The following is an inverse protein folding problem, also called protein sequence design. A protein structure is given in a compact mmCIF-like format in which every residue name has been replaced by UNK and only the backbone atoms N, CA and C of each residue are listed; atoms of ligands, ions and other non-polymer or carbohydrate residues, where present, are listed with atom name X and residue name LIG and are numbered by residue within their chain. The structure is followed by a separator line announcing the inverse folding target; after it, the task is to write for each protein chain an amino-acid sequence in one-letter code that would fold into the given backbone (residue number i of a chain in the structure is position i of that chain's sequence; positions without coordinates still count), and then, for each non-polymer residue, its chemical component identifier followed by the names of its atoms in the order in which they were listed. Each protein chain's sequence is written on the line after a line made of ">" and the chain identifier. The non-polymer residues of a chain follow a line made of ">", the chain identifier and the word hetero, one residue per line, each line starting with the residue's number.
data_IF_743812631600
#
_entry.id   IF_743812631600
#
_cell.length_a   1.000
_cell.length_b   1.000
_cell.length_c   1.000
_cell.angle_alpha   90.00
_cell.angle_beta   90.00
_cell.angle_gamma   90.00
#
_symmetry.space_group_name_H-M   'P 1'
#
loop_
_entity.id
_entity.type
_entity.pdbx_description
1 polymer ?
#
# COMPACT_ATOMS: atom_id res chain seq x y z
N UNK A 1 46.26 -23.27 -51.69
CA UNK A 1 44.89 -24.02 -50.96
C UNK A 1 44.51 -23.42 -49.53
N UNK A 2 43.59 -22.75 -49.03
CA UNK A 2 42.56 -22.70 -49.84
C UNK A 2 41.89 -20.90 -49.76
N UNK A 3 41.05 -20.76 -50.38
CA UNK A 3 40.53 -18.80 -50.49
C UNK A 3 39.07 -18.74 -49.50
N UNK A 4 39.26 -17.64 -48.57
CA UNK A 4 38.70 -17.48 -47.82
C UNK A 4 37.41 -16.55 -48.80
N UNK A 5 35.89 -17.29 -48.45
CA UNK A 5 35.21 -16.58 -49.57
C UNK A 5 33.80 -15.90 -47.83
N UNK A 6 33.76 -14.50 -48.41
CA UNK A 6 33.06 -13.50 -47.42
C UNK A 6 31.46 -13.37 -48.58
N UNK A 7 30.45 -13.77 -47.36
CA UNK A 7 29.50 -13.73 -48.09
C UNK A 7 28.31 -12.25 -47.91
N UNK A 8 28.06 -11.48 -48.13
CA UNK A 8 27.16 -10.60 -48.30
C UNK A 8 25.77 -10.40 -48.03
N UNK A 9 25.20 -10.43 -47.67
CA UNK A 9 23.62 -10.52 -47.23
C UNK A 9 23.28 -9.07 -47.24
N UNK A 10 22.76 -8.08 -47.70
CA UNK A 10 22.02 -7.20 -47.91
C UNK A 10 19.98 -7.85 -48.13
N UNK A 11 19.83 -7.16 -46.94
CA UNK A 11 18.11 -7.37 -46.88
C UNK A 11 17.59 -5.96 -47.68
N UNK A 12 16.68 -5.63 -48.52
CA UNK A 12 15.90 -4.51 -48.67
C UNK A 12 14.33 -4.89 -48.17
N UNK A 13 14.47 -3.56 -47.07
CA UNK A 13 12.85 -3.68 -46.02
C UNK A 13 12.12 -2.76 -47.58
N UNK A 14 10.75 -3.14 -47.37
CA UNK A 14 9.96 -1.96 -48.45
C UNK A 14 8.94 -1.49 -47.08
N UNK A 15 8.52 -0.73 -47.85
CA UNK A 15 7.94 0.01 -47.07
C UNK A 15 6.38 -0.06 -47.22
N UNK A 16 5.43 0.00 -46.60
CA UNK A 16 4.02 -0.84 -46.33
C UNK A 16 2.98 0.70 -46.04
N UNK A 17 2.54 1.23 -46.39
CA UNK A 17 1.40 2.54 -45.97
C UNK A 17 0.50 1.31 -46.18
N UNK A 18 -0.54 1.85 -44.98
CA UNK A 18 -1.69 0.73 -44.97
C UNK A 18 -2.70 1.88 -43.33
N UNK A 19 -3.26 2.20 -44.36
CA UNK A 19 -4.72 2.83 -44.22
C UNK A 19 -5.61 3.01 -42.75
N UNK A 20 -5.53 4.63 -42.59
CA UNK A 20 -7.12 5.09 -41.66
C UNK A 20 -7.64 4.25 -41.68
N UNK A 21 -9.07 3.58 -40.64
CA UNK A 21 -9.79 3.33 -40.12
C UNK A 21 -10.48 4.04 -38.45
N UNK A 22 -11.40 4.82 -38.61
CA UNK A 22 -12.35 5.54 -38.02
C UNK A 22 -13.02 4.63 -37.43
N UNK A 23 -13.50 4.48 -35.87
CA UNK A 23 -15.23 4.34 -35.53
C UNK A 23 -15.62 5.42 -35.00
N UNK A 24 -16.65 6.38 -35.32
CA UNK A 24 -17.77 6.01 -34.99
C UNK A 24 -18.40 6.29 -33.80
N UNK A 25 -19.01 7.04 -33.43
CA UNK A 25 -19.56 7.57 -32.36
C UNK A 25 -20.84 6.57 -32.18
N UNK A 26 -21.00 6.44 -30.65
CA UNK A 26 -22.49 5.90 -30.45
C UNK A 26 -22.83 6.69 -29.17
N UNK A 27 -23.98 7.13 -29.45
CA UNK A 27 -25.43 7.87 -28.87
C UNK A 27 -25.34 7.30 -27.30
N UNK A 28 -25.44 8.00 -26.18
CA UNK A 28 -25.79 7.79 -24.85
C UNK A 28 -27.07 8.00 -24.72
N UNK A 29 -27.95 6.59 -23.86
CA UNK A 29 -29.16 6.50 -23.78
C UNK A 29 -28.97 7.65 -22.08
N UNK A 30 -29.87 8.42 -22.14
CA UNK A 30 -30.78 8.72 -20.74
C UNK A 30 -31.81 8.24 -20.36
N UNK A 31 -31.64 7.25 -19.34
CA UNK A 31 -32.89 6.93 -18.52
C UNK A 31 -33.10 8.14 -16.61
N UNK A 32 -33.68 8.40 -16.91
CA UNK A 32 -34.49 9.29 -15.96
C UNK A 32 -34.79 8.20 -14.81
N UNK A 33 -34.72 8.05 -13.82
CA UNK A 33 -35.46 6.91 -12.31
C UNK A 33 -35.34 7.76 -11.79
N UNK A 34 -36.76 8.08 -11.31
CA UNK A 34 -37.32 8.83 -9.75
C UNK A 34 -36.90 7.72 -8.96
N UNK A 35 -36.67 8.66 -7.78
CA UNK A 35 -36.29 8.29 -6.66
C UNK A 35 -38.01 7.65 -5.95
N UNK A 36 -38.52 6.92 -5.52
CA UNK A 36 -39.87 7.34 -4.22
C UNK A 36 -39.40 6.87 -2.53
N UNK A 37 -38.79 7.79 -2.41
CA UNK A 37 -38.37 8.07 -0.44
C UNK A 37 -40.09 7.19 -0.14
N UNK A 38 -39.96 6.10 0.60
CA UNK A 38 -40.75 5.76 2.12
C UNK A 38 -40.14 5.88 3.21
N UNK A 39 -39.85 6.36 4.59
CA UNK A 39 -39.38 5.88 5.80
C UNK A 39 -40.47 5.35 6.36
N UNK A 40 -40.46 4.08 7.17
CA UNK A 40 -41.66 4.06 8.43
C UNK A 40 -41.00 4.10 9.58
N UNK A 41 -41.97 4.07 10.96
CA UNK A 41 -41.56 4.81 12.07
C UNK A 41 -40.27 3.56 12.87
N UNK A 42 -40.30 3.96 14.00
CA UNK A 42 -39.92 3.42 15.30
C UNK A 42 -41.16 2.55 15.70
N UNK A 43 -41.26 2.21 17.61
CA UNK A 43 -40.41 2.62 18.53
C UNK A 43 -40.29 0.28 18.98
N UNK A 44 -39.45 0.91 20.29
CA UNK A 44 -40.05 0.41 21.63
C UNK A 44 -38.86 0.67 22.44
N UNK A 45 -38.89 0.95 23.88
CA UNK A 45 -38.50 1.27 24.60
C UNK A 45 -38.43 -0.37 25.62
N UNK A 46 -37.04 -0.70 26.31
CA UNK A 46 -37.24 -1.50 27.87
C UNK A 46 -36.19 -0.98 28.73
N UNK A 47 -37.04 -0.57 29.77
CA UNK A 47 -36.60 -0.69 31.18
C UNK A 47 -36.74 -1.66 31.93
N UNK A 48 -35.65 -1.70 32.73
CA UNK A 48 -35.46 -2.65 33.58
C UNK A 48 -33.83 -2.32 34.40
N UNK A 49 -33.53 -2.81 35.86
CA UNK A 49 -33.13 -1.89 36.74
C UNK A 49 -32.33 -2.17 37.73
N UNK A 50 -32.55 -1.43 38.51
CA UNK A 50 -31.43 -0.84 39.77
C UNK A 50 -30.79 -2.30 40.77
N UNK A 51 -29.89 -2.57 41.36
CA UNK A 51 -29.49 -2.58 42.37
C UNK A 51 -27.82 -3.21 42.55
N UNK A 52 -26.98 -3.23 43.48
CA UNK A 52 -27.21 -2.52 45.24
C UNK A 52 -25.85 -2.44 45.53
N UNK A 53 -25.16 -1.66 46.40
CA UNK A 53 -23.89 -1.24 46.99
C UNK A 53 -23.80 -2.66 47.51
N UNK A 54 -22.47 -2.73 48.15
CA UNK A 54 -21.44 -3.23 48.70
C UNK A 54 -20.36 -2.78 48.98
N UNK A 55 -19.63 -2.49 50.31
CA UNK A 55 -18.40 -1.84 50.47
C UNK A 55 -17.14 -2.91 50.49
N UNK A 56 -16.32 -2.48 50.88
CA UNK A 56 -15.05 -2.33 51.96
C UNK A 56 -14.16 -3.48 51.57
N UNK A 57 -12.79 -3.45 51.11
CA UNK A 57 -11.84 -3.97 51.97
C UNK A 57 -10.36 -3.06 51.80
N UNK A 58 -9.91 -2.25 52.39
CA UNK A 58 -8.62 -1.76 52.08
C UNK A 58 -7.26 -3.49 52.12
N UNK A 59 -6.63 -3.38 51.54
CA UNK A 59 -4.99 -4.24 51.51
C UNK A 59 -4.07 -2.89 51.22
N UNK A 60 -2.63 -3.23 51.56
CA UNK A 60 -1.54 -2.19 51.28
C UNK A 60 -0.77 -2.85 50.38
N UNK A 61 -0.69 -2.18 49.03
CA UNK A 61 0.12 -2.30 48.02
C UNK A 61 1.95 -2.11 48.36
N UNK A 62 2.82 -2.53 48.69
CA UNK A 62 3.82 -2.54 49.16
C UNK A 62 4.95 -1.75 47.94
N UNK A 63 5.14 -0.79 48.14
CA UNK A 63 6.40 0.17 47.52
C UNK A 63 7.35 -0.59 46.67
N UNK A 64 7.11 -1.46 45.78
CA UNK A 64 8.23 -1.35 45.01
C UNK A 64 8.95 -0.44 44.03
N UNK A 65 10.33 0.20 44.31
CA UNK A 65 11.20 1.12 43.65
C UNK A 65 11.58 0.27 42.53
N UNK A 66 10.63 0.60 41.35
CA UNK A 66 11.43 0.28 40.36
C UNK A 66 12.63 1.29 39.79
N UNK A 67 13.71 0.89 39.91
CA UNK A 67 14.76 1.22 38.85
C UNK A 67 14.38 1.75 37.51
N UNK A 68 14.10 2.72 37.31
CA UNK A 68 13.86 3.26 35.73
C UNK A 68 15.49 3.07 35.13
N UNK A 69 15.29 1.88 34.28
CA UNK A 69 16.67 1.90 33.19
C UNK A 69 15.99 3.06 32.22
N UNK A 70 16.76 3.67 32.16
CA UNK A 70 16.78 4.73 30.99
C UNK A 70 17.48 3.63 30.33
N UNK A 71 16.63 3.03 29.29
CA UNK A 71 17.48 2.32 28.01
C UNK A 71 17.14 3.88 26.89
N UNK A 72 18.25 4.50 27.02
CA UNK A 72 18.49 5.40 26.04
C UNK A 72 18.97 4.49 24.62
N UNK A 73 17.91 4.12 23.77
CA UNK A 73 17.53 3.95 22.63
C UNK A 73 18.41 4.97 22.12
N UNK A 74 19.34 5.06 21.53
CA UNK A 74 19.97 6.17 20.21
C UNK A 74 18.83 6.18 18.89
N UNK A 75 18.03 6.97 19.59
CA UNK A 75 16.99 7.69 18.35
C UNK A 75 18.16 8.16 17.60
N UNK A 76 18.41 8.24 15.97
CA UNK A 76 19.41 9.01 15.19
C UNK A 76 18.53 10.34 15.40
N UNK A 77 19.18 11.09 16.50
CA UNK A 77 18.73 12.30 16.75
C UNK A 77 18.42 13.51 14.90
N UNK A 78 17.14 13.67 14.58
CA UNK A 78 16.80 14.26 13.79
C UNK A 78 17.13 15.84 13.92
N UNK A 79 17.72 16.44 13.12
CA UNK A 79 18.09 17.83 13.52
C UNK A 79 16.85 18.78 13.82
N UNK A 80 15.59 18.08 13.12
CA UNK A 80 14.04 18.79 13.04
C UNK A 80 13.41 18.76 14.19
N UNK A 81 13.44 18.07 14.82
CA UNK A 81 12.54 18.03 16.58
C UNK A 81 11.11 17.28 16.08
N UNK A 82 10.99 16.80 14.75
CA UNK A 82 10.05 16.01 14.29
C UNK A 82 9.70 14.53 14.75
N UNK A 83 8.84 14.04 15.50
CA UNK A 83 8.70 12.31 16.00
C UNK A 83 7.68 11.84 14.79
N UNK A 84 7.96 10.38 15.11
CA UNK A 84 7.47 9.61 14.22
C UNK A 84 5.74 9.94 14.53
N UNK A 85 5.27 10.00 13.21
CA UNK A 85 3.64 10.05 13.11
C UNK A 85 2.68 8.94 12.54
N UNK A 86 1.89 8.57 13.18
CA UNK A 86 1.06 6.87 12.89
C UNK A 86 -0.16 7.94 11.60
N UNK A 87 -0.48 7.03 10.67
CA UNK A 87 -1.48 7.64 9.62
C UNK A 87 -2.88 7.57 10.19
N UNK A 88 -3.46 8.58 10.07
CA UNK A 88 -5.12 8.12 11.08
C UNK A 88 -5.64 7.40 10.09
N UNK A 89 -5.71 6.54 9.11
CA UNK A 89 -6.47 5.36 8.39
C UNK A 89 -6.04 4.32 9.05
N UNK A 90 -6.50 3.25 9.82
CA UNK A 90 -5.89 1.87 10.17
C UNK A 90 -5.48 0.93 9.51
N UNK A 91 -6.35 0.81 8.33
CA UNK A 91 -6.24 -0.08 6.84
C UNK A 91 -5.31 0.27 6.52
N UNK A 92 -4.39 1.41 6.20
CA UNK A 92 -3.04 1.16 6.02
C UNK A 92 -1.92 0.73 6.76
N UNK A 93 -2.28 0.84 7.76
CA UNK A 93 -0.87 0.37 8.74
C UNK A 93 0.01 1.08 8.43
N UNK A 94 0.23 2.17 8.19
CA UNK A 94 1.52 2.68 7.79
C UNK A 94 1.89 4.19 8.29
N UNK A 95 3.69 4.25 9.24
CA UNK A 95 3.86 5.36 9.78
C UNK A 95 5.01 5.85 9.40
N UNK A 96 5.17 7.48 9.51
CA UNK A 96 5.72 8.54 8.59
C UNK A 96 6.50 8.50 9.65
N UNK A 97 8.12 8.54 9.45
CA UNK A 97 9.27 8.74 10.53
C UNK A 97 10.16 9.89 9.39
N UNK A 98 10.60 10.94 10.19
CA UNK A 98 11.40 12.01 9.76
C UNK A 98 12.91 11.57 9.10
N UNK A 99 13.00 11.94 8.39
CA UNK A 99 14.83 11.35 7.41
C UNK A 99 14.92 12.53 6.83
N UNK A 100 16.40 11.82 6.41
CA UNK A 100 17.14 12.93 5.29
C UNK A 100 16.58 11.79 3.92
N UNK A 101 16.77 12.65 2.78
CA UNK A 101 16.87 12.16 1.63
C UNK A 101 17.57 12.68 0.61
N UNK A 102 18.88 12.13 0.14
CA UNK A 102 19.69 12.38 -0.68
C UNK A 102 18.95 12.70 -2.05
N UNK A 103 18.51 13.66 -2.42
CA UNK A 103 17.92 13.81 -3.79
C UNK A 103 19.09 14.39 -5.20
N UNK A 104 19.34 13.77 -6.01
CA UNK A 104 20.29 14.34 -7.17
C UNK A 104 19.48 14.76 -8.48
N UNK A 105 19.42 15.42 -8.99
CA UNK A 105 18.72 16.17 -9.48
C UNK A 105 19.01 15.78 -11.46
N UNK A 106 19.99 15.19 -11.61
CA UNK A 106 20.74 15.00 -12.79
C UNK A 106 22.43 14.23 -12.84
N UNK A 107 22.97 13.43 -13.52
CA UNK A 107 24.54 12.96 -13.11
C UNK A 107 25.64 14.50 -12.91
N UNK A 108 25.30 15.84 -13.10
CA UNK A 108 26.45 16.98 -12.67
C UNK A 108 25.89 17.64 -11.71
N UNK A 109 24.85 17.43 -11.47
CA UNK A 109 24.57 17.80 -10.09
C UNK A 109 25.03 17.38 -8.41
N UNK A 110 25.24 17.91 -7.26
CA UNK A 110 25.81 17.38 -6.04
C UNK A 110 24.56 16.80 -5.72
N UNK A 111 24.45 16.12 -4.93
CA UNK A 111 23.02 14.72 -4.30
C UNK A 111 22.68 16.09 -2.94
N UNK A 112 21.89 16.74 -3.05
CA UNK A 112 21.50 17.98 -2.30
C UNK A 112 20.45 17.20 -1.05
N UNK A 113 20.69 16.86 0.01
CA UNK A 113 20.03 16.25 1.18
C UNK A 113 19.37 16.90 1.70
N UNK A 114 18.23 16.98 1.45
CA UNK A 114 16.62 17.46 2.21
C UNK A 114 15.90 16.73 3.06
N UNK A 115 15.17 17.53 4.04
CA UNK A 115 14.65 16.88 5.06
C UNK A 115 12.92 16.14 4.76
N UNK A 116 12.75 15.00 4.34
CA UNK A 116 11.34 14.16 4.28
C UNK A 116 10.82 13.34 5.39
N UNK A 117 10.31 12.29 4.95
CA UNK A 117 9.65 11.75 5.36
C UNK A 117 9.48 10.29 5.19
N UNK A 118 10.23 9.07 5.61
CA UNK A 118 10.15 7.70 5.31
C UNK A 118 9.12 7.20 5.80
N UNK A 119 8.59 6.08 4.68
CA UNK A 119 7.04 5.61 5.19
C UNK A 119 7.33 4.06 5.14
N UNK A 120 7.08 3.61 6.67
CA UNK A 120 7.34 1.99 6.71
C UNK A 120 5.81 1.50 7.75
N UNK A 121 5.73 0.34 7.81
CA UNK A 121 4.61 -0.49 8.42
C UNK A 121 4.88 -0.38 10.05
N UNK A 122 5.98 0.09 10.53
CA UNK A 122 6.77 -0.37 11.62
C UNK A 122 6.27 1.02 12.50
N UNK A 123 5.53 1.23 13.89
CA UNK A 123 6.00 1.85 14.48
C UNK A 123 6.86 2.63 15.28
N UNK A 124 7.93 2.21 15.35
CA UNK A 124 9.52 2.39 15.06
C UNK A 124 10.21 2.78 14.39
N UNK A 125 11.16 3.28 13.74
CA UNK A 125 11.90 3.57 12.51
C UNK A 125 12.85 2.75 12.86
N UNK A 126 13.30 1.38 11.65
CA UNK A 126 14.41 0.39 11.84
C UNK A 126 15.70 1.37 11.55
N UNK A 127 16.65 0.57 11.87
CA UNK A 127 18.15 0.81 11.51
C UNK A 127 18.21 -0.25 9.75
N UNK A 128 17.53 -0.97 9.35
CA UNK A 128 17.37 -1.12 8.00
C UNK A 128 16.84 -0.83 7.27
N UNK A 129 17.21 0.42 6.36
CA UNK A 129 16.84 0.93 5.24
C UNK A 129 16.15 0.24 4.45
N UNK A 130 15.70 -0.61 4.42
CA UNK A 130 15.13 -1.56 3.52
C UNK A 130 13.39 -2.27 4.08
N UNK A 131 13.75 -1.52 5.41
CA UNK A 131 12.47 -1.42 5.92
C UNK A 131 11.42 -0.38 5.96
N UNK A 132 12.17 0.31 4.81
CA UNK A 132 11.32 1.51 4.59
C UNK A 132 10.83 1.01 3.16
N UNK A 133 8.94 1.49 2.84
CA UNK A 133 8.90 0.87 1.55
C UNK A 133 8.47 2.15 0.66
N UNK A 134 8.49 3.32 1.18
CA UNK A 134 8.91 5.15 0.36
C UNK A 134 8.90 6.18 0.94
N UNK A 135 9.43 6.93 0.22
CA UNK A 135 10.17 8.32 0.69
C UNK A 135 9.27 9.23 0.11
N UNK A 136 8.29 10.29 1.04
CA UNK A 136 7.86 11.50 0.64
C UNK A 136 8.62 12.37 0.26
N UNK A 137 8.54 12.90 -0.79
CA UNK A 137 9.82 14.23 -1.48
C UNK A 137 9.44 15.31 -0.67
N UNK A 138 10.20 16.20 -0.43
CA UNK A 138 9.25 17.57 0.16
C UNK A 138 9.44 18.59 -1.16
N UNK A 139 8.37 19.26 -0.79
CA UNK A 139 8.15 20.68 -1.98
C UNK A 139 9.27 21.95 -1.90
N UNK A 140 9.55 22.69 -2.62
CA UNK A 140 10.32 23.66 -2.52
C UNK A 140 9.92 24.98 -1.82
N UNK A 141 8.50 24.65 -1.27
CA UNK A 141 7.70 25.78 -0.75
C UNK A 141 7.41 25.29 0.90
N UNK A 142 8.41 26.62 1.57
CA UNK A 142 8.52 26.25 3.54
C UNK A 142 6.79 25.85 3.55
N UNK A 143 6.15 25.94 3.41
CA UNK A 143 4.44 25.44 3.65
C UNK A 143 4.27 24.14 4.19
N UNK A 144 5.48 23.67 3.38
CA UNK A 144 4.87 21.95 3.17
C UNK A 144 5.59 21.09 4.28
N UNK A 145 6.38 21.89 5.05
CA UNK A 145 7.38 21.35 6.30
C UNK A 145 6.06 21.35 7.48
N UNK A 146 5.50 22.04 7.58
CA UNK A 146 4.50 22.11 8.47
C UNK A 146 3.50 21.61 8.70
N UNK A 147 2.90 20.77 7.46
CA UNK A 147 1.37 19.94 7.36
C UNK A 147 1.68 18.61 7.96
N UNK A 148 0.73 18.11 8.86
CA UNK A 148 1.21 16.40 9.05
C UNK A 148 1.60 15.67 7.99
N UNK A 149 2.24 14.79 7.96
CA UNK A 149 2.47 14.18 6.68
C UNK A 149 1.66 13.54 5.52
N UNK A 150 0.74 12.27 6.48
CA UNK A 150 -0.46 11.93 6.39
C UNK A 150 -1.44 13.13 5.66
N UNK A 151 -1.60 13.81 5.83
CA UNK A 151 -2.35 15.17 5.03
C UNK A 151 -1.77 15.31 3.56
N UNK A 152 -0.50 15.53 3.71
CA UNK A 152 0.70 16.31 2.14
C UNK A 152 0.51 14.83 2.16
N UNK A 153 0.72 13.96 1.80
CA UNK A 153 0.41 12.40 1.28
C UNK A 153 -0.48 12.31 0.12
N UNK A 154 -1.51 12.97 0.91
CA UNK A 154 -3.02 12.60 0.17
C UNK A 154 -3.25 13.52 -0.70
N UNK A 155 -2.63 14.93 -0.69
CA UNK A 155 -2.49 16.25 -1.21
C UNK A 155 -1.84 16.09 -2.51
N UNK A 156 -0.57 14.97 -2.11
CA UNK A 156 0.49 15.28 -2.90
C UNK A 156 1.32 13.66 -3.56
N UNK A 157 0.13 13.00 -4.10
CA UNK A 157 0.61 11.93 -4.23
C UNK A 157 1.87 11.45 -5.60
N UNK A 158 1.85 12.43 -6.53
CA UNK A 158 3.40 12.28 -6.93
C UNK A 158 4.95 12.53 -6.20
N UNK A 159 4.57 12.91 -4.99
CA UNK A 159 5.83 13.33 -4.53
C UNK A 159 6.31 12.25 -3.38
N UNK A 160 5.38 10.90 -4.07
CA UNK A 160 6.23 9.61 -3.59
C UNK A 160 7.11 8.84 -4.30
N UNK A 161 8.05 8.75 -3.64
CA UNK A 161 9.05 7.86 -4.05
C UNK A 161 9.13 6.73 -3.53
N UNK A 162 8.73 5.27 -4.35
CA UNK A 162 9.20 3.94 -3.80
C UNK A 162 10.57 3.79 -3.65
N UNK A 163 10.69 2.94 -2.41
CA UNK A 163 12.16 2.33 -2.22
C UNK A 163 11.97 1.01 -2.93
N UNK A 164 12.22 0.78 -3.83
CA UNK A 164 12.48 -0.79 -4.46
C UNK A 164 12.82 -1.79 -3.70
N UNK A 165 13.82 -1.58 -2.57
CA UNK A 165 14.16 -2.59 -1.62
C UNK A 165 13.06 -3.01 -0.84
N UNK A 166 12.05 -2.14 -0.06
CA UNK A 166 11.34 -2.27 0.85
C UNK A 166 10.04 -2.78 -0.21
N UNK A 167 9.88 -2.33 -1.04
CA UNK A 167 9.00 -3.00 -1.85
C UNK A 167 9.11 -4.03 -2.43
N UNK A 168 10.32 -4.66 -2.90
CA UNK A 168 10.58 -6.09 -3.20
C UNK A 168 9.81 -6.88 -2.11
N UNK A 169 10.14 -6.41 -0.63
CA UNK A 169 10.26 -7.46 0.32
C UNK A 169 8.78 -7.90 0.68
N UNK A 170 7.63 -6.29 0.60
CA UNK A 170 6.63 -6.34 1.01
C UNK A 170 5.68 -7.53 0.22
N UNK A 171 6.09 -7.27 -1.56
CA UNK A 171 6.09 -8.02 -2.68
C UNK A 171 6.01 -9.84 -2.10
N UNK A 172 7.48 -10.16 -1.76
CA UNK A 172 8.08 -10.98 -1.28
C UNK A 172 6.93 -11.88 -0.32
N UNK A 173 6.26 -10.95 1.22
CA UNK A 173 5.50 -11.41 1.93
C UNK A 173 4.16 -11.69 1.32
N UNK A 174 3.70 -11.14 0.69
CA UNK A 174 2.87 -10.82 -0.27
C UNK A 174 2.55 -12.44 -1.30
N UNK A 175 3.70 -12.68 -1.73
CA UNK A 175 4.08 -14.26 -2.47
C UNK A 175 3.51 -14.94 -1.35
N UNK A 176 4.46 -14.67 -0.24
CA UNK A 176 5.29 -16.22 0.49
C UNK A 176 3.57 -16.43 1.69
N UNK A 177 3.69 -15.62 1.86
CA UNK A 177 2.46 -15.62 3.48
C UNK A 177 1.24 -15.39 3.13
N UNK A 178 1.00 -14.55 2.04
CA UNK A 178 -0.38 -13.95 1.69
C UNK A 178 -1.05 -15.22 1.16
N UNK A 179 -0.71 -15.43 -0.03
CA UNK A 179 -1.46 -15.62 -1.15
C UNK A 179 -1.66 -17.29 -0.92
N UNK A 180 -0.62 -18.08 -0.27
CA UNK A 180 -1.14 -19.50 -0.02
C UNK A 180 -2.20 -19.84 1.31
N UNK A 181 -2.15 -18.60 2.28
CA UNK A 181 -3.23 -18.55 3.51
C UNK A 181 -4.24 -17.92 2.93
N UNK A 182 -4.72 -16.74 2.25
CA UNK A 182 -5.73 -16.05 1.87
C UNK A 182 -7.15 -16.91 1.39
N UNK A 183 -8.29 -16.78 2.45
CA UNK A 183 -9.09 -17.30 2.27
C UNK A 183 -10.26 -17.08 1.13
N UNK A 184 -9.76 -15.90 0.86
CA UNK A 184 -10.89 -15.55 -0.41
C UNK A 184 -10.46 -15.69 -1.68
N UNK A 185 -8.69 -15.66 -1.97
CA UNK A 185 -8.71 -16.03 -2.92
C UNK A 185 -8.45 -17.34 -3.68
N UNK A 186 -8.59 -18.12 -2.57
CA UNK A 186 -8.77 -19.99 -2.46
C UNK A 186 -10.32 -19.93 -2.76
N UNK A 187 -11.21 -19.11 -2.21
CA UNK A 187 -12.70 -19.18 -2.88
C UNK A 187 -12.46 -18.51 -3.96
N UNK A 188 -12.64 -17.87 -4.38
CA UNK A 188 -11.89 -16.86 -6.00
C UNK A 188 -11.87 -18.38 -6.81
N UNK A 189 -10.43 -18.87 -6.39
CA UNK A 189 -9.51 -20.16 -7.28
C UNK A 189 -11.14 -21.58 -6.88
N UNK A 190 -11.56 -21.71 -5.92
CA UNK A 190 -12.07 -22.72 -6.53
C UNK A 190 -13.33 -22.94 -6.74
N UNK A 191 -14.11 -21.70 -7.18
CA UNK A 191 -15.36 -21.01 -7.60
C UNK A 191 -15.17 -21.23 -9.38
N UNK A 192 -13.78 -21.31 -9.76
CA UNK A 192 -13.43 -21.21 -11.01
C UNK A 192 -12.54 -22.37 -11.53
N UNK A 193 -12.47 -23.25 -13.19
CA UNK A 193 -11.89 -24.12 -12.97
C UNK A 193 -10.63 -23.97 -13.52
N UNK A 194 -10.27 -22.21 -14.15
CA UNK A 194 -8.73 -21.48 -14.57
C UNK A 194 -8.96 -20.02 -14.27
N UNK A 195 -8.37 -19.42 -14.21
CA UNK A 195 -7.76 -17.86 -14.70
C UNK A 195 -7.03 -17.26 -13.76
N UNK A 196 -6.83 -16.00 -13.18
CA UNK A 196 -6.37 -15.32 -12.45
C UNK A 196 -7.68 -14.41 -11.35
N UNK A 197 -6.78 -14.94 -9.87
CA UNK A 197 -6.98 -13.91 -8.68
C UNK A 197 -6.48 -12.66 -8.75
N UNK A 198 -6.85 -11.93 -7.97
CA UNK A 198 -6.25 -10.23 -7.84
C UNK A 198 -6.46 -10.19 -6.44
N UNK A 199 -4.83 -9.86 -5.77
CA UNK A 199 -4.94 -9.17 -4.91
C UNK A 199 -5.46 -7.34 -4.73
N UNK A 200 -6.20 -7.81 -4.39
CA UNK A 200 -6.89 -6.01 -4.43
C UNK A 200 -6.66 -5.36 -3.29
N UNK A 201 -6.57 -4.04 -3.41
CA UNK A 201 -6.61 -2.97 -2.36
C UNK A 201 -8.19 -2.37 -1.85
N UNK A 202 -8.07 -2.39 -0.76
CA UNK A 202 -9.07 -2.09 0.32
C UNK A 202 -9.65 -0.75 0.08
N UNK A 203 -8.98 0.05 -0.50
CA UNK A 203 -9.69 1.68 -1.03
C UNK A 203 -10.72 1.13 -1.48
N UNK A 204 -11.08 0.02 -2.49
CA UNK A 204 -12.14 0.00 -3.65
C UNK A 204 -12.79 -1.44 -3.09
N UNK A 205 -13.58 -1.86 -2.15
CA UNK A 205 -13.96 -2.79 -1.45
C UNK A 205 -14.64 -3.49 -2.71
N UNK A 206 -14.75 -4.76 -3.25
CA UNK A 206 -15.61 -5.17 -4.37
C UNK A 206 -16.97 -5.82 -3.56
N UNK A 207 -17.94 -5.81 -4.60
CA UNK A 207 -18.93 -6.92 -4.66
C UNK A 207 -18.60 -8.21 -5.51
N UNK A 208 -18.55 -9.35 -4.07
CA UNK A 208 -18.05 -10.95 -4.95
C UNK A 208 -18.44 -10.87 -6.51
N UNK A 209 -17.68 -11.18 -7.69
CA UNK A 209 -17.42 -11.47 -8.74
C UNK A 209 -17.20 -10.39 -9.68
N UNK A 210 -17.10 -8.92 -8.94
CA UNK A 210 -16.54 -8.24 -9.65
C UNK A 210 -14.64 -8.08 -9.57
N UNK A 211 -14.20 -7.47 -10.65
CA UNK A 211 -12.68 -7.20 -10.76
C UNK A 211 -12.33 -6.03 -10.42
N UNK A 212 -11.33 -5.82 -9.54
CA UNK A 212 -10.95 -4.76 -9.57
C UNK A 212 -10.52 -3.47 -10.69
N UNK A 213 -10.07 -2.51 -11.12
CA UNK A 213 -9.57 -1.64 -11.90
C UNK A 213 -8.44 -1.71 -12.04
N UNK A 214 -7.47 -1.75 -13.08
CA UNK A 214 -5.84 -2.11 -13.20
C UNK A 214 -5.37 -1.37 -11.69
N UNK A 215 -5.69 -0.07 -11.77
CA UNK A 215 -4.62 0.43 -10.88
C UNK A 215 -5.00 0.17 -9.43
N UNK A 216 -6.15 -0.36 -9.26
CA UNK A 216 -6.56 -1.05 -7.82
C UNK A 216 -6.18 -2.37 -7.73
N UNK A 217 -5.12 -3.18 -8.81
CA UNK A 217 -4.91 -4.22 -8.34
C UNK A 217 -3.30 -4.30 -8.05
N UNK A 218 -2.79 -4.97 -6.69
CA UNK A 218 -1.41 -4.54 -5.99
C UNK A 218 -0.33 -5.79 -6.97
N UNK A 219 -1.44 -7.14 -6.97
CA UNK A 219 -0.56 -8.18 -7.91
C UNK A 219 -1.62 -9.28 -7.90
N UNK A 220 -1.16 -9.73 -9.22
CA UNK A 220 -2.15 -11.18 -9.50
C UNK A 220 -1.64 -12.49 -9.47
N UNK A 221 -2.17 -13.91 -9.06
CA UNK A 221 -1.71 -15.10 -9.08
C UNK A 221 -2.85 -15.97 -10.44
N UNK A 222 -2.63 -16.47 -10.98
CA UNK A 222 -2.74 -17.74 -11.69
C UNK A 222 -3.22 -18.67 -10.97
N UNK A 223 -4.33 -19.31 -11.34
CA UNK A 223 -5.10 -20.58 -10.96
C UNK A 223 -5.63 -21.21 -11.68
N UNK A 224 -5.30 -23.26 -11.41
CA UNK A 224 -5.51 -23.89 -12.55
C UNK A 224 -6.15 -25.13 -11.64
N UNK A 225 -7.51 -26.07 -12.20
CA UNK A 225 -7.84 -26.75 -11.19
C UNK A 225 -8.69 -26.70 -10.02
N UNK A 226 -8.83 -25.18 -10.20
CA UNK A 226 -9.39 -24.79 -8.94
C UNK A 226 -8.28 -24.25 -7.32
N UNK A 227 -7.23 -24.52 -7.97
CA UNK A 227 -5.92 -24.69 -7.33
C UNK A 227 -4.95 -23.21 -7.20
N UNK A 228 -4.50 -22.41 -6.63
CA UNK A 228 -3.67 -20.97 -6.31
C UNK A 228 -2.15 -21.67 -7.02
N UNK A 229 -1.58 -20.95 -7.84
CA UNK A 229 0.07 -20.75 -7.92
C UNK A 229 0.44 -20.31 -7.76
N UNK A 230 1.23 -19.99 -6.51
CA UNK A 230 1.63 -19.17 -6.26
C UNK A 230 3.03 -18.59 -6.90
N UNK A 231 3.38 -19.54 -7.94
CA UNK A 231 4.57 -19.63 -8.65
C UNK A 231 4.57 -18.23 -9.07
N UNK A 232 2.86 -17.97 -10.55
CA UNK A 232 2.65 -17.34 -11.00
C UNK A 232 2.52 -15.82 -10.71
N UNK A 233 2.59 -15.65 -9.53
CA UNK A 233 2.57 -14.19 -8.67
C UNK A 233 3.43 -13.53 -9.90
N UNK A 234 2.57 -11.95 -9.78
CA UNK A 234 2.98 -10.98 -10.62
C UNK A 234 2.77 -9.68 -9.93
N UNK A 235 3.32 -8.66 -9.54
CA UNK A 235 3.34 -7.80 -9.62
C UNK A 235 2.30 -6.93 -10.53
N UNK A 236 1.81 -6.30 -10.40
CA UNK A 236 0.93 -4.90 -11.12
C UNK A 236 2.18 -4.11 -11.14
N UNK A 237 2.84 -3.66 -11.69
CA UNK A 237 3.57 -2.67 -12.42
C UNK A 237 2.65 -0.80 -12.36
N UNK A 238 1.51 -0.96 -13.13
CA UNK A 238 0.71 0.68 -12.78
C UNK A 238 0.37 0.49 -11.22
N UNK A 239 -0.14 -0.41 -10.89
CA UNK A 239 -0.24 0.09 -9.42
C UNK A 239 0.58 1.14 -8.46
N UNK A 240 0.18 2.10 -7.55
CA UNK A 240 0.40 3.24 -7.10
C UNK A 240 -0.02 2.94 -5.56
N UNK A 241 1.32 3.33 -4.88
CA UNK A 241 1.03 3.12 -3.76
C UNK A 241 -0.18 4.39 -2.57
N UNK A 242 0.34 5.39 -3.23
CA UNK A 242 -0.68 6.53 -2.91
C UNK A 242 -1.28 7.20 -4.27
N UNK A 243 -2.46 7.70 -4.00
CA UNK A 243 -3.91 8.19 -4.75
C UNK A 243 -3.95 9.06 -4.71
N UNK A 244 -4.41 10.06 -5.07
CA UNK A 244 -4.72 11.65 -4.83
C UNK A 244 -6.23 11.67 -4.36
N UNK A 245 -6.97 10.53 -4.71
CA UNK A 245 -8.48 10.96 -4.27
C UNK A 245 -8.65 9.71 -3.13
N UNK A 246 -8.27 8.64 -3.00
CA UNK A 246 -8.43 7.59 -2.47
C UNK A 246 -7.06 7.54 -1.12
N UNK A 247 -6.13 8.33 -1.43
CA UNK A 247 -4.86 8.00 -0.33
C UNK A 247 -4.32 7.11 -0.55
N UNK A 248 -3.30 6.37 0.44
CA UNK A 248 -2.52 5.53 0.77
C UNK A 248 -3.18 3.78 0.55
N UNK A 249 -2.25 3.25 0.02
CA UNK A 249 -2.46 1.93 0.05
C UNK A 249 -3.05 1.41 1.27
N UNK A 250 -4.72 0.42 1.29
CA UNK A 250 -5.44 -0.38 2.51
C UNK A 250 -4.94 -1.52 1.90
N UNK A 251 -4.93 -2.26 2.85
CA UNK A 251 -5.07 -3.95 2.73
C UNK A 251 -5.76 -4.27 4.43
N UNK A 252 -6.03 -5.77 3.91
CA UNK A 252 -7.01 -6.67 5.22
C UNK A 252 -5.44 -6.50 6.26
N UNK A 253 -6.18 -6.67 7.51
CA UNK A 253 -5.39 -6.89 8.79
C UNK A 253 -4.62 -7.67 8.97
N UNK A 254 -4.67 -9.18 8.64
CA UNK A 254 -3.96 -9.88 8.17
C UNK A 254 -2.56 -10.14 7.28
N UNK A 255 -2.61 -9.51 6.72
CA UNK A 255 -2.07 -9.18 5.69
C UNK A 255 -0.76 -8.16 6.69
N UNK A 256 -1.44 -6.84 6.88
CA UNK A 256 -0.59 -6.09 7.29
C UNK A 256 0.29 -6.70 8.88
N UNK A 257 -0.40 -7.33 9.74
CA UNK A 257 0.27 -8.02 10.43
C UNK A 257 1.89 -9.09 9.96
N UNK A 258 1.50 -9.69 8.60
CA UNK A 258 2.78 -10.49 8.48
C UNK A 258 3.31 -9.89 7.75
N UNK A 259 3.00 -8.59 7.15
CA UNK A 259 4.07 -7.69 6.33
C UNK A 259 5.18 -6.69 8.10
N UNK A 260 4.40 -6.48 9.11
CA UNK A 260 5.08 -5.47 10.42
C UNK A 260 6.15 -6.78 10.56
N UNK A 261 5.24 -8.45 10.93
CA UNK A 261 6.35 -9.64 11.29
C UNK A 261 7.68 -9.41 10.75
N UNK A 262 7.27 -9.32 9.15
CA UNK A 262 8.82 -9.55 8.33
C UNK A 262 9.59 -8.30 8.59
N UNK A 263 9.06 -6.90 8.30
CA UNK A 263 10.05 -5.83 8.64
C UNK A 263 10.65 -5.73 9.90
N UNK A 264 10.14 -6.18 10.78
CA UNK A 264 10.19 -6.16 12.37
C UNK A 264 11.55 -6.84 12.31
N UNK A 265 11.98 -8.65 11.96
CA UNK A 265 13.15 -9.13 11.16
C UNK A 265 14.04 -8.87 10.66
N UNK A 266 14.06 -7.83 9.96
CA UNK A 266 15.12 -6.95 9.11
C UNK A 266 16.43 -6.10 9.89
#
# INVERSE_FOLDING_TARGET
>A
MRLTVATTVRRTAQSGSGLLRRPAARSVCSSTRTASRQHAAAPTTGVGPAARLASSMAAPSCYSSQCRSFSSSRSNANASGRTTVKDPEPQTGLYYHPTQISISRGADQPASTVDGWAISFLANPSTSEDAIIAYVLPTTSSSSQDSEPADFVRANPDRIRINPAGWKIMHDVLKTEVVPNDDLLKFEASTRESGWAHLTDLRHPLMPGRIATPENIIASVAFTEGKLNVESYEENKPYRLVTGYEGPIQMADSWLEKLRRRFQSL
#
